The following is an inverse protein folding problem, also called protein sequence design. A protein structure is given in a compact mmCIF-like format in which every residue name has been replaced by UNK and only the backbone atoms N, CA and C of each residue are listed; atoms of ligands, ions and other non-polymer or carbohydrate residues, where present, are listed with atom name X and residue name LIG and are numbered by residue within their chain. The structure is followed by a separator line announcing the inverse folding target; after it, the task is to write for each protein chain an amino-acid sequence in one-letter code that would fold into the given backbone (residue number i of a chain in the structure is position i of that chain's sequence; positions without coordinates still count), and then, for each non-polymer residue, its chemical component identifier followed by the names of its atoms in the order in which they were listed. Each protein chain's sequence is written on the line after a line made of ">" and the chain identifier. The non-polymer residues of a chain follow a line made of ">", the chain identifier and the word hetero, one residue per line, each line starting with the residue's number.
data_IF_755896799080
#
_entry.id   IF_755896799080
#
_cell.length_a   1.000
_cell.length_b   1.000
_cell.length_c   1.000
_cell.angle_alpha   90.00
_cell.angle_beta   90.00
_cell.angle_gamma   90.00
#
_symmetry.space_group_name_H-M   'P 1'
#
loop_
_entity.id
_entity.type
_entity.pdbx_description
1 polymer ?
#
# COMPACT_ATOMS: atom_id res chain seq x y z
N UNK A 1 -13.34 -5.37 12.31
CA UNK A 1 -13.31 -4.13 12.70
C UNK A 1 -12.59 -3.53 13.50
N UNK A 2 -11.32 -3.20 12.40
CA UNK A 2 -10.47 -2.51 12.93
C UNK A 2 -10.78 -1.08 12.47
N UNK A 3 -11.47 -0.13 13.23
CA UNK A 3 -11.55 1.51 13.05
C UNK A 3 -10.21 2.11 13.60
N UNK A 4 -8.96 1.93 13.21
CA UNK A 4 -7.85 2.36 14.20
C UNK A 4 -7.01 2.99 13.40
N UNK A 5 -5.78 3.51 13.88
CA UNK A 5 -4.49 3.33 13.77
C UNK A 5 -4.11 1.67 14.65
N UNK A 6 -3.07 1.39 13.69
CA UNK A 6 -2.24 0.15 13.74
C UNK A 6 -0.93 0.14 13.16
N UNK A 7 -0.08 -0.71 14.88
CA UNK A 7 1.45 -0.21 14.04
C UNK A 7 1.32 -1.82 13.18
N UNK A 8 1.85 -1.85 12.09
CA UNK A 8 2.77 -2.66 11.30
C UNK A 8 3.84 -3.04 11.41
N UNK A 9 3.68 -4.45 12.10
CA UNK A 9 5.38 -4.87 12.60
C UNK A 9 5.55 -5.93 11.69
N UNK A 10 7.39 -5.79 11.50
CA UNK A 10 8.31 -6.32 10.45
C UNK A 10 7.46 -6.19 8.91
N UNK A 11 6.83 -5.13 8.41
CA UNK A 11 6.61 -4.75 7.35
C UNK A 11 7.24 -4.84 6.48
N UNK A 12 7.11 -5.68 5.53
CA UNK A 12 8.14 -6.13 3.77
C UNK A 12 6.81 -5.89 2.82
N UNK A 13 7.05 -5.15 1.88
CA UNK A 13 6.63 -5.04 0.67
C UNK A 13 6.63 -6.38 0.03
N UNK A 14 5.66 -6.38 -0.98
CA UNK A 14 4.59 -7.96 -1.19
C UNK A 14 4.79 -7.19 -2.66
N UNK A 15 4.35 -5.67 -3.32
CA UNK A 15 4.41 -5.08 -4.67
C UNK A 15 4.79 -3.87 -4.45
N UNK A 16 3.97 -3.06 -5.01
CA UNK A 16 4.52 -1.29 -5.33
C UNK A 16 3.23 -1.00 -4.59
N UNK A 17 2.37 -1.33 -4.51
CA UNK A 17 1.50 -0.84 -3.10
C UNK A 17 1.04 -1.90 -2.06
N UNK A 18 1.55 -2.67 -1.84
CA UNK A 18 1.02 -3.77 -0.70
C UNK A 18 2.14 -4.20 -0.06
N UNK A 19 2.27 -4.32 1.47
CA UNK A 19 2.65 -4.35 2.46
C UNK A 19 2.19 -5.44 3.17
N UNK A 20 2.72 -6.44 3.95
CA UNK A 20 2.83 -7.37 4.90
C UNK A 20 3.07 -7.31 6.24
N UNK A 21 2.13 -7.33 6.90
CA UNK A 21 2.75 -7.00 8.46
C UNK A 21 2.27 -8.40 9.22
N UNK A 22 3.27 -8.32 10.47
CA UNK A 22 2.91 -9.79 11.04
C UNK A 22 1.37 -10.06 11.08
N UNK A 23 1.12 -11.02 11.47
CA UNK A 23 0.04 -11.57 12.03
C UNK A 23 -0.53 -10.50 13.31
N UNK A 24 -2.07 -10.42 13.57
CA UNK A 24 -3.09 -11.39 13.33
C UNK A 24 -3.67 -10.06 11.92
N UNK A 25 -2.62 -8.80 11.70
CA UNK A 25 -2.77 -8.00 10.45
C UNK A 25 -2.91 -8.11 9.33
N UNK A 26 -1.51 -9.41 8.85
CA UNK A 26 -1.58 -9.81 7.62
C UNK A 26 -1.32 -8.55 6.45
N UNK A 27 -1.62 -8.75 4.93
CA UNK A 27 -1.32 -7.85 4.36
C UNK A 27 -2.35 -6.37 4.26
N UNK A 28 -1.77 -5.72 3.94
CA UNK A 28 -2.26 -4.04 3.84
C UNK A 28 -2.28 -3.36 2.34
N UNK A 29 -3.02 -3.10 1.97
CA UNK A 29 -2.80 -2.29 0.70
C UNK A 29 -2.90 -0.72 0.70
N UNK A 30 -1.53 -0.09 0.51
CA UNK A 30 -1.17 1.34 0.70
C UNK A 30 -2.55 2.34 -0.29
N UNK A 31 -3.12 3.09 0.79
CA UNK A 31 -4.12 4.22 0.19
C UNK A 31 -3.49 5.30 -0.89
N UNK A 32 -4.60 5.86 -1.46
CA UNK A 32 -4.11 6.94 -2.23
C UNK A 32 -3.33 6.09 -3.64
N UNK A 33 -3.04 5.37 -3.95
CA UNK A 33 -2.28 4.56 -4.74
C UNK A 33 -2.29 3.45 -5.98
N UNK A 34 -2.13 3.55 -7.11
CA UNK A 34 -2.01 2.32 -7.72
C UNK A 34 -0.54 2.23 -8.44
N UNK A 35 -0.10 0.50 -8.04
CA UNK A 35 1.35 0.47 -8.44
C UNK A 35 1.01 -0.34 -9.92
N UNK A 36 1.87 0.16 -10.41
CA UNK A 36 2.43 -0.92 -12.10
C UNK A 36 2.31 -2.74 -11.40
N UNK A 37 1.42 -3.27 -11.86
CA UNK A 37 1.45 -4.68 -11.96
C UNK A 37 2.55 -5.55 -12.21
N UNK A 38 2.73 -6.68 -11.32
CA UNK A 38 3.76 -7.43 -11.76
C UNK A 38 3.48 -8.27 -13.17
N UNK A 39 4.59 -8.59 -13.61
CA UNK A 39 4.79 -9.28 -15.49
C UNK A 39 3.35 -10.52 -14.72
N UNK A 40 2.13 -10.67 -15.98
CA UNK A 40 1.16 -11.42 -15.62
C UNK A 40 0.07 -11.00 -15.37
N UNK A 41 0.05 -10.32 -14.25
CA UNK A 41 -0.90 -9.76 -13.29
C UNK A 41 -2.09 -8.83 -13.95
N UNK A 42 -1.67 -7.46 -14.99
CA UNK A 42 -2.88 -6.77 -15.61
C UNK A 42 -3.37 -7.60 -16.24
N UNK A 43 -4.87 -7.39 -15.91
CA UNK A 43 -6.19 -8.00 -16.96
C UNK A 43 -6.46 -7.83 -17.97
N UNK A 44 -6.63 -8.81 -19.25
CA UNK A 44 -7.36 -7.94 -20.32
C UNK A 44 -8.31 -6.88 -19.59
N UNK A 45 -7.64 -6.03 -20.89
CA UNK A 45 -8.75 -4.65 -20.81
C UNK A 45 -8.87 -3.72 -19.59
N UNK A 46 -7.91 -4.02 -18.45
CA UNK A 46 -7.91 -3.16 -17.58
C UNK A 46 -6.70 -1.91 -17.88
N UNK A 47 -7.11 -0.40 -18.42
CA UNK A 47 -5.79 0.41 -18.21
C UNK A 47 -4.39 0.15 -16.48
N UNK A 48 -4.36 -0.98 -16.52
CA UNK A 48 -3.05 -0.82 -15.54
C UNK A 48 -2.35 0.32 -15.39
N UNK A 49 -1.67 0.67 -14.42
CA UNK A 49 -0.88 1.86 -14.16
C UNK A 49 0.70 1.78 -14.60
N UNK A 50 1.12 2.53 -15.23
CA UNK A 50 2.46 2.55 -16.32
C UNK A 50 3.59 2.76 -15.24
N UNK A 51 4.36 1.87 -15.73
CA UNK A 51 5.82 2.17 -15.09
C UNK A 51 6.52 0.56 -14.72
N UNK A 52 7.36 0.64 -14.45
CA UNK A 52 8.42 -0.98 -13.75
C UNK A 52 7.65 -1.45 -12.59
N UNK A 53 7.15 -2.46 -12.19
CA UNK A 53 6.39 -3.19 -10.57
C UNK A 53 7.54 -3.40 -10.22
N UNK A 54 8.88 -3.86 -10.46
CA UNK A 54 10.20 -4.15 -9.54
C UNK A 54 10.91 -3.30 -8.95
N UNK A 55 10.53 -1.66 -9.70
CA UNK A 55 11.17 -0.50 -8.69
C UNK A 55 10.03 -0.03 -8.21
N UNK A 56 8.94 -0.01 -8.66
CA UNK A 56 7.88 0.14 -6.96
C UNK A 56 8.40 -0.68 -5.90
N UNK A 57 8.03 -1.49 -6.49
CA UNK A 57 8.48 -2.85 -5.29
C UNK A 57 9.50 -2.73 -4.32
N UNK A 58 10.64 -2.34 -5.00
CA UNK A 58 12.08 -2.20 -4.31
C UNK A 58 12.17 -0.78 -4.03
N UNK A 59 11.84 0.28 -4.46
CA UNK A 59 11.55 1.46 -3.64
C UNK A 59 10.85 1.42 -2.36
N UNK A 60 9.88 0.96 -2.32
CA UNK A 60 8.73 0.35 -1.23
C UNK A 60 9.72 0.04 -0.10
N UNK A 61 10.65 -1.33 -0.61
CA UNK A 61 11.11 -2.33 0.17
C UNK A 61 12.60 -1.32 0.47
N UNK A 62 12.72 -0.29 -0.24
CA UNK A 62 13.64 0.60 0.82
C UNK A 62 13.23 1.68 1.84
N UNK A 63 11.76 1.87 1.49
CA UNK A 63 11.35 2.72 2.53
C UNK A 63 10.92 1.77 3.64
N UNK A 64 10.48 0.76 3.90
CA UNK A 64 10.16 -0.58 4.67
C UNK A 64 12.14 -0.76 5.08
N UNK A 65 12.75 -0.69 4.22
CA UNK A 65 13.68 -1.83 4.89
C UNK A 65 15.37 -1.95 5.68
N UNK A 66 15.04 -0.74 6.35
CA UNK A 66 15.94 0.25 7.65
C UNK A 66 15.15 -0.03 9.04
N UNK A 67 13.93 -0.67 9.00
CA UNK A 67 13.69 -0.54 10.29
C UNK A 67 14.53 -1.48 11.25
N UNK A 68 15.43 -1.10 11.51
CA UNK A 68 16.62 -1.42 12.94
C UNK A 68 15.65 -0.25 13.83
N UNK A 69 14.48 -0.78 14.64
CA UNK A 69 13.90 -0.06 15.64
C UNK A 69 12.72 1.08 14.84
N UNK A 70 12.88 1.60 13.56
CA UNK A 70 11.35 2.13 12.88
C UNK A 70 10.26 1.81 13.38
N UNK A 71 9.35 2.50 13.09
CA UNK A 71 7.99 1.86 13.44
C UNK A 71 6.98 2.47 12.15
N UNK A 72 6.00 1.63 11.53
CA UNK A 72 5.06 1.84 9.79
C UNK A 72 3.77 2.20 10.90
N UNK A 73 4.30 2.93 10.71
CA UNK A 73 2.23 3.41 12.00
C UNK A 73 1.32 3.37 10.34
N UNK A 74 0.14 2.96 10.69
CA UNK A 74 -0.91 2.72 9.60
C UNK A 74 -2.48 3.18 10.02
N UNK A 75 -2.83 4.14 9.23
CA UNK A 75 -4.21 4.71 9.23
C UNK A 75 -5.17 4.06 8.64
N UNK A 76 -6.23 3.06 9.15
CA UNK A 76 -6.92 2.26 8.28
C UNK A 76 -7.87 3.86 7.56
N UNK A 77 -8.10 3.19 6.29
CA UNK A 77 -8.82 4.44 5.52
C UNK A 77 -10.13 3.80 4.61
N UNK A 78 -10.83 4.50 3.97
CA UNK A 78 -11.99 3.83 3.15
C UNK A 78 -11.25 3.07 1.86
N UNK A 79 -11.78 2.10 1.87
CA UNK A 79 -11.36 1.45 0.96
C UNK A 79 -11.48 1.48 -0.61
N UNK A 80 -12.98 1.83 -0.89
CA UNK A 80 -13.17 2.76 -2.27
C UNK A 80 -14.16 3.98 -2.22
N UNK A 81 -13.24 4.96 -1.60
CA UNK A 81 -14.30 6.26 -1.11
C UNK A 81 -14.83 6.28 -2.57
N UNK A 82 -15.07 5.89 -3.65
CA UNK A 82 -16.50 6.24 -4.79
C UNK A 82 -17.39 5.56 -4.54
N UNK A 83 -17.51 4.57 -3.79
CA UNK A 83 -18.80 3.47 -2.91
C UNK A 83 -19.26 4.17 -2.09
N UNK A 84 -20.83 4.29 -2.15
CA UNK A 84 -21.31 4.68 -0.52
C UNK A 84 -21.05 4.21 0.75
N UNK A 85 -21.04 4.95 1.73
CA UNK A 85 -20.33 4.45 2.26
C UNK A 85 -18.49 3.93 2.81
N UNK A 86 -18.28 4.08 4.48
CA UNK A 86 -17.15 3.15 4.24
C UNK A 86 -17.05 1.74 4.05
N UNK A 87 -16.30 1.21 3.69
CA UNK A 87 -15.53 0.06 2.65
C UNK A 87 -14.20 -0.30 3.96
N UNK A 88 -14.45 -1.20 4.71
CA UNK A 88 -13.46 -1.55 5.81
C UNK A 88 -12.36 -2.40 4.99
N UNK A 89 -12.41 -3.13 4.38
CA UNK A 89 -11.38 -3.49 3.13
C UNK A 89 -11.83 -3.64 1.82
N UNK A 90 -10.77 -3.63 0.81
CA UNK A 90 -10.78 -3.95 -0.58
C UNK A 90 -11.75 -5.05 -0.79
N UNK A 91 -11.84 -5.56 -2.41
CA UNK A 91 -12.55 -6.56 -3.00
C UNK A 91 -11.83 -7.71 -2.31
N UNK A 92 -10.59 -8.39 -1.82
CA UNK A 92 -10.21 -9.01 -1.68
C UNK A 92 -9.44 -9.14 -0.35
N UNK A 93 -9.93 -8.53 0.56
CA UNK A 93 -9.96 -8.73 1.82
C UNK A 93 -9.29 -8.17 2.54
N UNK A 94 -8.24 -7.22 2.13
CA UNK A 94 -7.15 -6.60 2.72
C UNK A 94 -7.67 -4.78 3.15
N UNK A 95 -7.68 -4.67 4.55
CA UNK A 95 -7.35 -3.43 5.06
C UNK A 95 -6.37 -2.42 3.64
N UNK A 96 -6.89 -0.94 3.60
CA UNK A 96 -6.40 -0.17 3.06
C UNK A 96 -6.05 1.42 4.06
N UNK A 97 -4.66 1.00 3.77
CA UNK A 97 -4.07 2.28 4.67
C UNK A 97 -3.53 3.17 4.37
N UNK A 98 -3.59 4.32 4.71
CA UNK A 98 -2.18 5.05 5.29
C UNK A 98 -1.04 4.81 5.64
N UNK A 99 -0.03 4.51 5.33
CA UNK A 99 1.25 4.15 6.32
C UNK A 99 2.24 4.89 6.26
N UNK A 100 2.85 5.50 7.26
CA UNK A 100 3.91 6.61 7.69
C UNK A 100 5.26 5.72 7.80
N UNK A 101 6.19 6.18 7.89
CA UNK A 101 7.54 5.56 8.18
C UNK A 101 8.17 6.54 8.61
N UNK A 102 9.29 7.27 9.44
CA UNK A 102 9.19 8.33 9.84
C UNK A 102 8.90 9.76 9.89
N UNK A 103 7.59 9.51 9.92
CA UNK A 103 7.22 11.15 9.44
C UNK A 103 6.87 11.38 7.95
N UNK A 104 7.04 10.36 7.34
CA UNK A 104 6.93 10.36 5.81
C UNK A 104 5.81 9.35 5.40
N UNK A 105 4.89 9.68 4.27
CA UNK A 105 3.70 9.13 4.00
C UNK A 105 4.65 8.02 2.78
N UNK A 106 4.10 6.79 3.02
CA UNK A 106 4.72 6.12 1.59
C UNK A 106 4.04 6.11 0.71
N UNK A 107 3.17 6.43 -0.10
CA UNK A 107 1.87 6.57 -0.45
C UNK A 107 2.62 8.10 -1.29
N UNK A 108 2.40 8.69 -0.62
CA UNK A 108 2.88 10.70 -1.35
C UNK A 108 4.26 10.24 -1.92
N UNK A 109 5.17 9.94 -1.04
CA UNK A 109 6.47 9.21 -1.58
C UNK A 109 6.88 8.78 -2.78
N UNK A 110 5.87 7.63 -2.85
CA UNK A 110 6.08 6.93 -4.01
C UNK A 110 5.60 7.54 -5.32
N UNK A 111 4.10 8.15 -5.14
CA UNK A 111 3.48 9.33 -5.48
C UNK A 111 4.93 9.93 -5.94
N UNK A 112 5.64 11.23 -5.35
CA UNK A 112 6.50 11.96 -5.49
C UNK A 112 7.53 11.78 -7.01
N UNK A 113 8.16 10.21 -6.96
CA UNK A 113 9.04 9.43 -7.51
C UNK A 113 8.44 9.15 -9.25
N UNK A 114 7.29 8.99 -9.14
CA UNK A 114 6.32 8.88 -10.23
C UNK A 114 6.18 7.58 -10.44
N UNK A 115 6.26 6.62 -9.54
CA UNK A 115 6.44 4.91 -9.45
C UNK A 115 5.09 4.43 -9.25
N UNK A 116 3.69 5.42 -9.13
CA UNK A 116 3.15 4.61 -8.99
C UNK A 116 1.70 5.91 -9.39
N UNK A 117 0.23 5.70 -9.54
CA UNK A 117 -0.15 6.58 -10.16
C UNK A 117 -1.31 6.81 -9.30
N UNK A 118 -2.12 8.31 -8.61
CA UNK A 118 -3.52 8.29 -7.68
C UNK A 118 -4.30 7.22 -8.02
N UNK A 119 -4.54 7.05 -6.76
CA UNK A 119 -6.19 5.61 -6.57
C UNK A 119 -6.91 6.70 -5.68
N UNK A 120 -7.75 7.06 -4.84
CA UNK A 120 -9.02 5.90 -6.05
C UNK A 120 -9.81 6.99 -7.28
#
# INVERSE_FOLDING_TARGET
>A
MILGLFICTAAVAIDGDTIRCHEPIGRVRLAAIDAPEMPGHCRRGRNCAPGDPVIARDVLTYLLGQLDGKTVECEQVDADPRRKGFQDTDRWGRPVARCIVDGKDLSDTLLGFGLVRPWP
#
